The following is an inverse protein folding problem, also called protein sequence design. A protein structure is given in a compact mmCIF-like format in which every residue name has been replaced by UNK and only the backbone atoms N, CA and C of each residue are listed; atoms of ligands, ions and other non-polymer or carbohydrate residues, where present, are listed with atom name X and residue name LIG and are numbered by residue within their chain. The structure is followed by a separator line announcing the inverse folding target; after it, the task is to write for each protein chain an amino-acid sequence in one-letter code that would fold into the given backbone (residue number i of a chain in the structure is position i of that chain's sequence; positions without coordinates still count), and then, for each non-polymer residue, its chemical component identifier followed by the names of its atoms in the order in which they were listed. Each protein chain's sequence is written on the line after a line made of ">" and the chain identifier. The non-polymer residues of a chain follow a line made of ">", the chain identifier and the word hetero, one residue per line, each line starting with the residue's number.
data_IF_037397288379
#
_entry.id   IF_037397288379
#
_cell.length_a   1.000
_cell.length_b   1.000
_cell.length_c   1.000
_cell.angle_alpha   90.00
_cell.angle_beta   90.00
_cell.angle_gamma   90.00
#
_symmetry.space_group_name_H-M   'P 1'
#
loop_
_entity.id
_entity.type
_entity.pdbx_description
1 polymer ?
#
# COMPACT_ATOMS: atom_id res chain seq x y z
N UNK A 1 10.95 -3.84 10.81
CA UNK A 1 9.95 -4.23 12.53
C UNK A 1 9.18 -5.25 12.49
N UNK A 2 8.91 -5.97 13.51
CA UNK A 2 8.41 -6.87 13.73
C UNK A 2 6.58 -6.62 14.19
N UNK A 3 5.47 -6.47 13.83
CA UNK A 3 4.19 -6.45 14.23
C UNK A 3 3.67 -7.82 14.59
N UNK A 4 2.75 -7.51 15.74
CA UNK A 4 1.93 -8.82 16.00
C UNK A 4 0.61 -8.95 15.26
N UNK A 5 0.56 -9.95 15.46
CA UNK A 5 -1.22 -10.17 14.56
C UNK A 5 -1.63 -10.92 15.92
N UNK A 6 -2.62 -10.35 16.29
CA UNK A 6 -3.63 -11.23 17.16
C UNK A 6 -4.96 -12.04 16.75
N UNK A 7 -5.55 -13.31 16.69
CA UNK A 7 -7.04 -13.96 16.26
C UNK A 7 -7.46 -14.48 17.47
N UNK A 8 -8.23 -13.95 17.72
CA UNK A 8 -9.30 -14.59 19.07
C UNK A 8 -9.92 -16.03 17.84
N UNK A 9 -10.20 -16.97 18.72
CA UNK A 9 -11.40 -18.21 18.20
C UNK A 9 -12.46 -17.75 18.68
N UNK A 10 -13.48 -17.72 17.71
CA UNK A 10 -14.92 -17.37 18.44
C UNK A 10 -15.78 -18.07 19.31
N UNK A 11 -15.25 -19.58 19.77
CA UNK A 11 -16.24 -20.26 20.30
C UNK A 11 -15.33 -20.50 21.36
N UNK A 12 -13.77 -20.48 21.74
CA UNK A 12 -13.20 -20.59 22.76
C UNK A 12 -12.35 -19.31 23.80
N UNK A 13 -13.04 -18.18 22.77
CA UNK A 13 -12.22 -17.39 23.22
C UNK A 13 -10.46 -17.32 23.19
N UNK A 14 -9.80 -18.02 22.55
CA UNK A 14 -8.55 -18.66 22.69
C UNK A 14 -7.64 -17.89 21.27
N UNK A 15 -7.12 -17.16 22.25
CA UNK A 15 -5.53 -16.55 21.15
C UNK A 15 -5.06 -17.29 20.48
N UNK A 16 -4.68 -16.85 19.51
CA UNK A 16 -3.52 -17.29 18.51
C UNK A 16 -2.62 -15.73 18.42
N UNK A 17 -1.20 -15.69 18.73
CA UNK A 17 -0.50 -14.52 19.02
C UNK A 17 0.73 -15.13 17.50
N UNK A 18 0.78 -14.19 16.86
CA UNK A 18 1.98 -14.50 15.76
C UNK A 18 2.70 -13.23 15.34
N UNK A 19 3.62 -13.12 15.04
CA UNK A 19 4.20 -11.93 14.54
C UNK A 19 4.89 -12.00 12.91
N UNK A 20 5.17 -11.16 12.07
CA UNK A 20 5.90 -11.04 11.27
C UNK A 20 6.43 -9.73 10.90
N UNK A 21 7.17 -9.83 9.87
CA UNK A 21 8.00 -8.45 9.99
C UNK A 21 6.81 -7.52 8.72
N UNK A 22 7.23 -6.13 9.70
CA UNK A 22 6.12 -5.35 8.49
C UNK A 22 5.89 -5.08 7.28
N UNK A 23 7.29 -5.02 6.65
CA UNK A 23 7.02 -5.48 5.14
C UNK A 23 6.35 -6.58 4.21
N UNK A 24 6.76 -7.16 5.38
CA UNK A 24 5.75 -8.94 5.14
C UNK A 24 3.94 -8.97 5.45
N UNK A 25 3.95 -7.94 6.51
CA UNK A 25 2.30 -8.03 6.40
C UNK A 25 2.13 -6.57 4.91
N UNK A 26 2.78 -5.22 5.19
CA UNK A 26 2.74 -4.56 3.80
C UNK A 26 2.28 -5.47 2.28
N UNK A 27 3.08 -6.45 2.20
CA UNK A 27 2.74 -7.60 0.87
C UNK A 27 1.26 -8.20 0.66
N UNK A 28 0.88 -8.71 2.15
CA UNK A 28 0.18 -9.57 2.60
C UNK A 28 -1.17 -8.49 2.49
N UNK A 29 -1.26 -7.30 2.87
CA UNK A 29 -2.01 -6.82 2.53
C UNK A 29 -2.78 -6.02 1.46
N UNK A 30 -1.43 -5.95 0.33
CA UNK A 30 -1.82 -5.64 -1.28
C UNK A 30 -2.21 -6.35 -1.50
N UNK A 31 -2.35 -7.84 -1.39
CA UNK A 31 -3.32 -8.88 -2.03
C UNK A 31 -4.39 -9.01 -0.91
N UNK A 32 -5.13 -8.93 -1.06
CA UNK A 32 -6.52 -8.93 -0.38
C UNK A 32 -6.84 -10.70 -0.53
N UNK A 33 -6.56 -11.39 -0.02
CA UNK A 33 -7.04 -12.98 0.44
C UNK A 33 -7.95 -13.27 1.52
N UNK A 34 -8.33 -12.11 2.15
CA UNK A 34 -9.98 -12.49 2.65
C UNK A 34 -10.83 -11.30 2.18
N UNK A 35 -10.54 -10.71 0.99
CA UNK A 35 -11.65 -9.17 0.38
C UNK A 35 -13.14 -9.44 0.93
N UNK A 36 -13.14 -10.66 1.13
CA UNK A 36 -15.10 -10.44 1.54
C UNK A 36 -15.25 -10.22 2.62
N UNK A 37 -14.20 -10.50 3.74
CA UNK A 37 -14.40 -10.21 5.38
C UNK A 37 -13.91 -8.92 5.47
N UNK A 38 -12.62 -8.27 5.09
CA UNK A 38 -12.31 -6.95 4.70
C UNK A 38 -13.64 -5.96 4.52
N UNK A 39 -14.26 -6.11 3.16
CA UNK A 39 -15.20 -5.59 2.80
C UNK A 39 -16.00 -5.68 3.74
N UNK A 40 -16.77 -6.67 3.97
CA UNK A 40 -17.88 -7.12 5.08
C UNK A 40 -17.77 -6.11 6.36
N UNK A 41 -16.60 -6.27 7.26
CA UNK A 41 -16.48 -5.27 8.05
C UNK A 41 -16.50 -4.04 7.51
N UNK A 42 -15.59 -3.66 6.44
CA UNK A 42 -16.03 -2.06 5.90
C UNK A 42 -16.92 -1.77 5.66
N UNK A 43 -18.03 -2.41 5.30
CA UNK A 43 -19.44 -2.04 4.87
C UNK A 43 -20.12 -2.00 5.94
N UNK A 44 -20.01 -3.31 7.02
CA UNK A 44 -20.61 -2.84 8.12
C UNK A 44 -20.12 -1.75 9.01
N UNK A 45 -18.94 -1.35 9.06
CA UNK A 45 -18.47 0.02 9.72
C UNK A 45 -18.84 1.03 9.70
N UNK A 46 -19.68 0.72 8.03
CA UNK A 46 -20.14 2.33 7.62
C UNK A 46 -21.76 2.86 8.30
N UNK A 47 -22.17 1.50 8.85
CA UNK A 47 -24.00 1.80 8.90
C UNK A 47 -24.31 0.91 10.17
N UNK A 48 -22.72 1.12 10.87
CA UNK A 48 -22.84 0.86 12.59
C UNK A 48 -22.13 1.39 13.41
N UNK A 49 -23.19 1.94 14.84
CA UNK A 49 -22.42 3.19 15.48
C UNK A 49 -21.56 2.12 16.31
N UNK A 50 -20.16 3.14 16.94
CA UNK A 50 -19.07 2.77 17.73
C UNK A 50 -19.30 1.81 18.48
N UNK A 51 -20.57 1.36 18.82
CA UNK A 51 -21.17 0.08 20.18
C UNK A 51 -20.87 -0.73 19.49
N UNK A 52 -21.71 -0.97 18.21
CA UNK A 52 -22.03 -1.77 17.44
C UNK A 52 -20.58 -2.99 16.61
N UNK A 53 -19.15 -2.40 16.58
CA UNK A 53 -17.98 -2.56 15.93
C UNK A 53 -17.76 -4.09 16.71
N UNK A 54 -17.88 -4.61 17.64
CA UNK A 54 -17.70 -5.44 18.38
C UNK A 54 -18.62 -7.04 17.91
N UNK A 55 -19.50 -6.83 17.13
CA UNK A 55 -20.48 -8.07 16.33
C UNK A 55 -20.49 -8.42 15.31
N UNK A 56 -19.39 -7.97 14.41
CA UNK A 56 -19.27 -8.42 13.02
C UNK A 56 -18.65 -10.25 13.16
N UNK A 57 -19.66 -10.99 12.62
CA UNK A 57 -19.98 -12.18 13.16
C UNK A 57 -18.36 -13.30 13.20
N UNK A 58 -17.28 -12.76 12.21
CA UNK A 58 -15.79 -13.15 11.58
C UNK A 58 -15.06 -12.56 11.79
N UNK A 59 -15.60 -11.82 12.87
CA UNK A 59 -14.21 -11.31 13.82
C UNK A 59 -12.90 -12.17 13.88
N UNK A 60 -13.10 -13.61 14.20
CA UNK A 60 -12.34 -14.66 13.93
C UNK A 60 -11.31 -14.69 13.18
N UNK A 61 -11.79 -14.67 11.65
CA UNK A 61 -11.58 -14.50 10.37
C UNK A 61 -10.13 -13.03 9.81
N UNK A 62 -10.23 -11.97 11.54
CA UNK A 62 -9.62 -11.13 10.68
C UNK A 62 -8.87 -10.84 11.77
N UNK A 63 -7.61 -10.61 11.76
CA UNK A 63 -6.18 -10.18 12.97
C UNK A 63 -6.72 -9.04 13.68
N UNK A 64 -6.55 -8.93 14.94
CA UNK A 64 -5.70 -7.44 15.42
C UNK A 64 -4.57 -7.14 15.24
N UNK A 65 -4.40 -6.01 14.77
CA UNK A 65 -2.75 -5.91 14.20
C UNK A 65 -2.58 -4.54 15.56
N UNK A 66 -1.31 -5.01 15.98
CA UNK A 66 -0.24 -4.20 17.13
C UNK A 66 1.14 -4.24 16.29
N UNK A 67 0.76 -2.58 16.24
CA UNK A 67 2.06 -2.22 15.13
C UNK A 67 3.31 -2.11 16.15
N UNK A 68 2.46 -1.79 17.25
CA UNK A 68 4.24 -1.36 17.91
C UNK A 68 4.35 -2.16 18.90
N UNK A 69 4.14 -3.46 19.55
CA UNK A 69 4.19 -4.16 20.26
C UNK A 69 4.77 -5.82 19.41
N UNK A 70 5.68 -6.11 19.74
CA UNK A 70 6.17 -7.60 19.95
C UNK A 70 5.69 -8.31 21.29
N UNK A 71 4.69 -9.06 20.56
CA UNK A 71 3.97 -10.09 21.84
C UNK A 71 4.59 -11.92 21.38
N UNK A 72 4.55 -12.11 22.78
CA UNK A 72 4.88 -13.38 22.77
C UNK A 72 4.21 -14.25 23.70
N UNK A 73 4.25 -15.29 24.23
CA UNK A 73 3.68 -16.11 25.03
C UNK A 73 4.20 -16.14 26.37
N UNK A 74 3.64 -16.24 27.41
CA UNK A 74 4.16 -16.52 28.79
C UNK A 74 3.70 -17.85 29.11
N UNK A 75 4.42 -18.90 29.89
CA UNK A 75 4.24 -20.22 30.73
C UNK A 75 2.87 -20.06 30.75
N UNK A 76 2.19 -19.63 31.28
CA UNK A 76 0.86 -19.88 31.67
C UNK A 76 0.17 -19.02 30.32
N UNK A 77 0.43 -19.06 29.16
CA UNK A 77 -0.20 -18.74 27.97
C UNK A 77 -0.89 -17.93 28.24
N UNK A 78 -0.26 -16.58 29.13
CA UNK A 78 -0.57 -15.11 28.68
C UNK A 78 0.49 -14.43 28.10
N UNK A 79 -0.19 -13.20 27.48
CA UNK A 79 0.72 -12.50 26.37
C UNK A 79 1.68 -11.95 27.45
N UNK A 80 3.12 -11.98 26.95
CA UNK A 80 4.41 -11.13 27.03
C UNK A 80 4.93 -10.20 26.27
N UNK A 81 5.35 -8.60 26.59
CA UNK A 81 5.30 -8.06 25.77
C UNK A 81 7.22 -8.59 25.94
N UNK A 82 7.71 -8.52 24.59
CA UNK A 82 8.65 -8.91 24.16
C UNK A 82 9.50 -7.39 23.86
N UNK A 83 8.66 -6.35 23.05
CA UNK A 83 9.72 -5.36 22.16
C UNK A 83 8.46 -4.21 22.17
N UNK A 84 8.77 -3.13 22.58
CA UNK A 84 8.25 -1.85 22.11
C UNK A 84 8.96 -1.23 21.25
N UNK A 85 8.08 -0.77 20.41
CA UNK A 85 9.14 0.07 19.04
C UNK A 85 9.08 1.38 18.44
N UNK A 86 8.17 2.24 20.28
CA UNK A 86 8.04 3.69 20.00
C UNK A 86 6.87 3.79 19.21
N UNK A 87 6.45 3.18 18.36
CA UNK A 87 4.99 3.37 17.61
C UNK A 87 4.01 4.13 18.80
N UNK A 88 3.07 5.07 18.43
CA UNK A 88 1.50 5.31 19.44
C UNK A 88 0.84 5.60 18.19
N UNK A 89 -0.30 4.98 18.82
CA UNK A 89 -1.56 4.86 17.80
C UNK A 89 -2.28 5.92 18.96
N UNK A 90 -2.28 7.41 17.56
CA UNK A 90 -3.31 8.41 18.79
C UNK A 90 -4.73 8.45 18.29
N UNK A 91 -5.71 8.53 18.92
CA UNK A 91 -6.98 7.91 18.74
C UNK A 91 -7.52 9.76 18.93
N UNK A 92 -8.42 10.06 18.04
CA UNK A 92 -8.83 11.37 18.12
C UNK A 92 -10.35 11.31 18.06
N UNK A 93 -11.05 11.13 18.83
CA UNK A 93 -12.22 10.97 18.98
C UNK A 93 -13.02 10.23 18.05
N UNK A 94 -12.23 9.06 17.26
CA UNK A 94 -13.28 7.66 16.94
C UNK A 94 -13.10 8.10 15.66
N UNK A 95 -12.81 8.88 14.85
CA UNK A 95 -12.26 9.45 13.67
C UNK A 95 -13.46 8.87 11.99
N UNK A 96 -13.64 7.50 12.71
CA UNK A 96 -14.42 6.49 11.53
C UNK A 96 -15.57 7.30 11.41
N UNK A 97 -16.58 8.43 11.74
CA UNK A 97 -17.47 8.81 11.30
C UNK A 97 -17.32 9.26 9.90
N UNK A 98 -18.87 8.64 9.31
CA UNK A 98 -18.84 9.12 7.96
C UNK A 98 -18.35 10.62 7.79
N UNK A 99 -18.81 11.77 8.24
CA UNK A 99 -18.39 13.06 8.03
C UNK A 99 -16.72 12.81 8.17
N UNK A 100 -15.91 12.38 8.44
CA UNK A 100 -14.72 13.22 9.17
C UNK A 100 -13.23 12.35 8.01
N UNK A 101 -13.64 11.57 7.36
CA UNK A 101 -12.72 10.95 6.40
C UNK A 101 -13.20 10.82 5.29
N UNK A 102 -13.16 11.38 3.98
CA UNK A 102 -13.79 10.93 2.93
C UNK A 102 -12.65 10.91 1.64
N UNK A 103 -13.16 10.79 0.62
CA UNK A 103 -12.07 10.74 -0.41
C UNK A 103 -10.88 11.84 -0.38
N UNK A 104 -11.49 13.45 -0.04
CA UNK A 104 -10.69 14.26 0.04
C UNK A 104 -9.47 14.33 0.91
N UNK A 105 -10.24 13.75 2.12
CA UNK A 105 -8.88 13.53 3.14
C UNK A 105 -8.06 12.86 2.67
N UNK A 106 -8.54 11.66 1.70
CA UNK A 106 -7.70 10.66 1.53
C UNK A 106 -6.53 11.33 0.45
N UNK A 107 -6.64 12.35 -0.04
CA UNK A 107 -5.71 12.61 -1.46
C UNK A 107 -4.81 14.02 -0.41
N UNK A 108 -5.52 14.63 0.34
CA UNK A 108 -5.00 15.65 1.74
C UNK A 108 -3.77 14.48 2.32
N UNK A 109 -3.90 13.65 3.06
CA UNK A 109 -3.02 12.60 3.42
C UNK A 109 -1.86 11.93 2.62
N UNK A 110 -2.74 11.70 1.33
CA UNK A 110 -1.44 11.11 0.33
C UNK A 110 -0.48 12.46 0.18
N UNK A 111 -0.55 13.26 -0.50
CA UNK A 111 -0.23 14.66 -0.71
C UNK A 111 0.80 15.29 0.31
N UNK A 112 0.31 14.78 1.86
CA UNK A 112 1.10 15.19 2.85
C UNK A 112 1.99 13.93 3.34
N UNK A 113 1.92 12.60 2.95
CA UNK A 113 2.21 11.36 2.92
C UNK A 113 3.49 11.44 1.85
N UNK A 114 3.43 12.37 0.50
CA UNK A 114 4.51 12.21 -0.65
C UNK A 114 6.20 12.22 0.02
N UNK A 115 6.37 13.29 1.05
CA UNK A 115 7.59 13.72 0.90
C UNK A 115 8.58 12.11 1.95
N UNK A 116 7.19 11.27 2.56
CA UNK A 116 7.69 10.50 3.37
C UNK A 116 7.95 9.03 2.37
N UNK A 117 7.24 9.10 0.77
CA UNK A 117 7.50 7.80 0.27
C UNK A 117 9.26 7.15 -0.93
N UNK A 118 9.49 6.24 -0.24
CA UNK A 118 10.72 5.82 -0.84
C UNK A 118 10.68 5.85 -2.51
N UNK A 119 11.58 6.26 -3.08
CA UNK A 119 11.48 6.40 -4.56
C UNK A 119 11.92 4.78 -4.67
N UNK A 120 11.22 4.16 -5.60
CA UNK A 120 12.13 3.00 -6.01
C UNK A 120 12.97 3.28 -6.96
N UNK A 121 13.99 1.74 -7.14
CA UNK A 121 15.31 1.95 -8.01
C UNK A 121 14.67 1.90 -9.69
N UNK A 122 13.63 1.19 -9.98
CA UNK A 122 12.58 1.76 -10.95
C UNK A 122 12.55 3.21 -11.56
N UNK A 123 11.80 3.63 -10.71
CA UNK A 123 11.19 5.08 -10.46
C UNK A 123 12.77 6.03 -10.02
N UNK A 124 13.73 6.38 -9.51
CA UNK A 124 14.90 6.88 -9.84
C UNK A 124 15.70 6.54 -11.09
N UNK A 125 15.46 4.97 -11.92
CA UNK A 125 16.43 5.29 -13.00
C UNK A 125 15.08 5.94 -14.05
N UNK A 126 13.44 6.06 -14.14
CA UNK A 126 13.00 6.43 -14.83
C UNK A 126 13.88 8.25 -14.96
N UNK A 127 13.82 8.58 -13.65
CA UNK A 127 14.13 9.91 -13.81
C UNK A 127 15.63 10.52 -14.09
N UNK A 128 16.07 9.78 -14.13
CA UNK A 128 17.90 10.01 -14.72
C UNK A 128 17.63 9.76 -16.60
N UNK A 129 16.85 9.01 -17.20
CA UNK A 129 16.76 8.85 -18.41
C UNK A 129 15.40 9.66 -18.74
N UNK A 130 14.16 10.06 -18.10
CA UNK A 130 13.28 10.89 -19.01
C UNK A 130 12.49 11.42 -17.86
N UNK A 131 12.19 12.46 -18.63
CA UNK A 131 10.64 13.46 -17.52
C UNK A 131 9.50 13.84 -18.23
N UNK A 132 8.97 14.66 -17.87
CA UNK A 132 7.32 15.39 -18.94
C UNK A 132 7.95 16.23 -19.49
N UNK A 133 7.37 16.81 -20.65
CA UNK A 133 7.49 17.64 -21.52
C UNK A 133 7.56 19.37 -20.42
N UNK A 134 7.80 20.21 -20.83
CA UNK A 134 7.76 21.23 -20.42
C UNK A 134 6.70 22.20 -21.16
N UNK A 135 5.88 23.40 -21.33
CA UNK A 135 4.74 23.84 -21.79
C UNK A 135 5.15 24.14 -23.20
N UNK A 136 6.42 24.32 -23.73
CA UNK A 136 6.77 24.42 -25.10
C UNK A 136 7.50 23.31 -25.62
N UNK A 137 7.68 22.48 -25.06
CA UNK A 137 8.53 20.91 -25.52
C UNK A 137 7.63 20.00 -26.07
N UNK A 138 7.90 19.64 -27.16
CA UNK A 138 6.63 18.41 -28.10
C UNK A 138 7.87 16.85 -27.37
N UNK A 139 7.24 16.33 -26.33
CA UNK A 139 7.83 14.96 -26.21
C UNK A 139 7.61 13.41 -27.48
N UNK A 140 8.14 12.77 -27.22
CA UNK A 140 8.26 11.07 -27.48
C UNK A 140 6.69 10.36 -27.25
N UNK A 141 6.26 10.19 -27.64
CA UNK A 141 4.98 9.49 -27.03
C UNK A 141 5.63 7.71 -27.38
N UNK A 142 6.08 7.46 -26.17
CA UNK A 142 6.68 5.82 -25.96
C UNK A 142 5.32 4.46 -25.20
N UNK A 143 5.22 3.74 -25.72
CA UNK A 143 4.74 3.04 -24.80
C UNK A 143 5.36 2.34 -23.43
N UNK A 144 5.01 1.85 -21.89
CA UNK A 144 5.54 1.21 -21.26
C UNK A 144 6.74 0.88 -21.40
N UNK A 145 6.54 -0.27 -22.29
CA UNK A 145 7.18 -1.05 -22.30
C UNK A 145 8.40 -1.11 -23.49
N UNK A 146 8.04 0.14 -24.46
CA UNK A 146 9.42 0.91 -24.88
C UNK A 146 10.50 1.79 -24.24
N UNK A 147 9.36 2.12 -22.81
CA UNK A 147 10.49 2.92 -21.90
C UNK A 147 11.16 2.32 -21.10
N UNK A 148 10.84 1.06 -20.82
CA UNK A 148 11.30 0.12 -19.81
C UNK A 148 12.29 -0.73 -20.58
N UNK A 149 11.73 -0.86 -21.40
CA UNK A 149 12.76 -1.85 -22.52
C UNK A 149 14.35 -0.87 -22.44
N UNK A 150 14.18 0.49 -22.85
CA UNK A 150 15.27 1.10 -22.80
C UNK A 150 16.21 1.52 -21.53
N UNK A 151 15.28 1.47 -20.05
CA UNK A 151 15.93 1.68 -19.06
C UNK A 151 16.52 0.34 -18.33
N UNK A 152 16.00 -1.04 -19.47
CA UNK A 152 16.91 -2.25 -18.76
C UNK A 152 18.06 -1.87 -19.82
N UNK A 153 18.41 -1.43 -21.50
CA UNK A 153 19.20 -1.08 -22.05
C UNK A 153 20.57 -0.80 -20.45
N UNK A 154 19.82 0.19 -19.91
CA UNK A 154 20.78 0.82 -19.25
C UNK A 154 21.45 0.25 -17.73
N UNK A 155 20.25 -0.54 -17.67
CA UNK A 155 20.69 -1.16 -16.16
C UNK A 155 19.71 -2.79 -16.26
N UNK A 156 20.84 -3.47 -16.20
CA UNK A 156 20.72 -4.90 -16.12
C UNK A 156 20.19 -5.96 -15.23
N UNK A 157 19.59 -5.09 -14.39
CA UNK A 157 19.33 -5.22 -12.82
C UNK A 157 17.87 -5.09 -13.22
N UNK A 158 16.93 -4.74 -13.63
CA UNK A 158 15.70 -4.89 -14.33
C UNK A 158 14.91 -6.00 -14.82
N UNK A 159 13.90 -6.70 -14.39
CA UNK A 159 13.26 -7.72 -15.32
C UNK A 159 12.39 -7.28 -15.82
N UNK A 160 11.78 -7.95 -17.12
CA UNK A 160 10.83 -7.79 -17.50
C UNK A 160 9.91 -8.53 -17.20
N UNK A 161 8.84 -8.09 -16.65
CA UNK A 161 7.86 -9.78 -16.11
C UNK A 161 6.44 -8.97 -16.22
N UNK A 162 5.41 -9.17 -16.51
CA UNK A 162 4.23 -8.61 -16.70
C UNK A 162 3.74 -7.68 -15.20
N UNK A 163 3.99 -8.33 -14.02
CA UNK A 163 3.91 -7.28 -12.93
C UNK A 163 4.71 -6.16 -12.88
N UNK A 164 6.41 -6.09 -13.52
CA UNK A 164 6.75 -4.83 -13.72
C UNK A 164 6.40 -3.71 -14.47
N UNK A 165 5.73 -3.90 -15.49
CA UNK A 165 4.96 -3.22 -16.88
C UNK A 165 3.71 -2.39 -16.03
N UNK A 166 2.41 -3.39 -15.24
CA UNK A 166 1.80 -2.91 -14.52
C UNK A 166 2.50 -1.95 -13.32
N UNK A 167 3.26 -2.68 -13.05
CA UNK A 167 3.58 -1.32 -11.32
C UNK A 167 4.57 0.20 -12.18
N UNK A 168 5.34 -0.30 -13.32
CA UNK A 168 5.72 0.80 -13.91
C UNK A 168 4.43 2.07 -14.74
N UNK A 169 3.75 1.22 -15.04
CA UNK A 169 2.37 2.62 -15.61
C UNK A 169 1.85 3.01 -14.52
N UNK A 170 1.95 2.53 -13.25
CA UNK A 170 1.04 3.14 -11.75
C UNK A 170 2.44 4.53 -11.42
N UNK A 171 3.84 4.50 -11.93
CA UNK A 171 4.73 4.79 -11.49
C UNK A 171 4.46 6.23 -12.66
N UNK A 172 4.36 6.17 -13.97
CA UNK A 172 4.28 6.70 -14.83
C UNK A 172 2.78 7.75 -14.40
N UNK A 173 1.92 7.25 -13.97
CA UNK A 173 1.08 8.21 -14.10
C UNK A 173 1.29 9.02 -12.35
N UNK A 174 1.47 8.34 -11.09
CA UNK A 174 2.37 9.05 -10.16
C UNK A 174 3.15 10.50 -10.09
N UNK A 175 4.20 10.51 -11.59
CA UNK A 175 4.71 11.09 -11.64
C UNK A 175 4.03 12.30 -12.97
N UNK A 176 2.86 12.20 -13.01
CA UNK A 176 1.90 12.57 -13.74
C UNK A 176 2.34 13.03 -15.25
N UNK A 177 2.68 11.75 -15.90
CA UNK A 177 3.66 11.69 -17.19
C UNK A 177 1.83 11.92 -18.28
N UNK A 178 1.74 12.92 -18.95
CA UNK A 178 0.73 12.47 -20.02
C UNK A 178 0.74 11.64 -20.78
N UNK A 179 -0.60 11.01 -20.79
CA UNK A 179 -1.12 9.38 -21.63
C UNK A 179 -1.89 9.58 -22.61
N UNK A 180 -1.96 9.02 -23.49
CA UNK A 180 -3.33 8.35 -24.36
C UNK A 180 -3.44 7.29 -24.72
N UNK A 181 -5.00 6.69 -25.00
CA UNK A 181 -5.01 5.80 -24.96
C UNK A 181 -4.93 5.12 -27.06
N UNK A 182 -4.06 4.37 -27.54
CA UNK A 182 -4.22 4.39 -28.76
C UNK A 182 -4.18 2.85 -28.66
N UNK A 183 -4.69 2.55 -30.19
CA UNK A 183 -5.10 1.31 -31.13
C UNK A 183 -4.13 0.41 -30.29
N UNK A 184 -2.46 0.03 -30.16
CA UNK A 184 -1.15 -0.21 -29.94
C UNK A 184 -1.31 -0.03 -28.18
N UNK A 185 -2.46 0.41 -27.96
CA UNK A 185 -2.16 0.24 -26.20
C UNK A 185 -2.13 1.77 -25.72
N UNK A 186 -1.33 2.01 -24.49
CA UNK A 186 -1.59 3.34 -23.41
C UNK A 186 -0.09 3.74 -24.27
N UNK A 187 0.34 4.95 -25.04
CA UNK A 187 1.19 5.98 -24.75
C UNK A 187 1.52 7.08 -23.94
N UNK A 188 2.40 7.11 -23.64
CA UNK A 188 3.03 8.53 -22.29
C UNK A 188 4.33 9.47 -23.30
N UNK A 189 3.76 10.54 -23.04
CA UNK A 189 4.63 11.37 -23.81
C UNK A 189 5.22 11.71 -22.68
N UNK A 190 6.83 11.52 -23.35
CA UNK A 190 8.18 11.67 -22.40
C UNK A 190 9.59 12.09 -23.26
N UNK A 191 10.13 12.74 -23.07
CA UNK A 191 11.34 13.56 -23.48
C UNK A 191 12.38 12.79 -22.15
N UNK A 192 13.25 11.94 -23.28
CA UNK A 192 14.46 11.22 -23.31
C UNK A 192 15.31 12.17 -22.64
N UNK A 193 16.53 12.46 -21.54
CA UNK A 193 17.29 13.04 -21.22
C UNK A 193 18.53 12.87 -21.72
N UNK A 194 18.62 12.97 -22.82
CA UNK A 194 19.83 12.46 -23.87
C UNK A 194 20.55 11.15 -23.33
N UNK A 195 20.87 10.14 -24.74
CA UNK A 195 22.01 8.97 -25.09
C UNK A 195 23.02 8.58 -24.48
#
# INVERSE_FOLDING_TARGET
>A
MKITLIREEKESGKETVSTCEADALLEKIKTETKAAHVTALRTMLLYTTPDARDHYEHTDKLPRIYPSIEYGRSRDGSRKMKRYNGVVMLEVNDLAGLPEFDDTDEVVLKESNREFEQISPLEQLFHCYFRSPEEDEMGEWMTSMKIIEYLQGKSKTISLSNSCISTFGRILKKNQIESKRTKKGMQYEVIMLNK
#
